data_IF_026377346517
#
_entry.id   IF_026377346517
#
_cell.length_a   1.000
_cell.length_b   1.000
_cell.length_c   1.000
_cell.angle_alpha   90.00
_cell.angle_beta   90.00
_cell.angle_gamma   90.00
#
_symmetry.space_group_name_H-M   'P 1'
#
loop_
_entity.id
_entity.type
_entity.pdbx_description
1 polymer ?
#
# COMPACT_ATOMS: atom_id res chain seq x y z
N UNK A 1 -2.94 4.29 -0.85
CA UNK A 1 -2.13 2.91 -0.26
C UNK A 1 -2.47 3.03 1.97
N UNK A 2 -2.40 1.85 1.91
CA UNK A 2 -3.04 1.55 3.11
C UNK A 2 -2.06 2.03 4.69
N UNK A 3 -0.91 3.27 4.33
CA UNK A 3 -0.93 3.61 5.20
C UNK A 3 -1.69 4.69 5.29
N UNK A 4 -2.66 5.24 4.70
CA UNK A 4 -3.95 5.94 5.21
C UNK A 4 -4.75 5.40 6.46
N UNK A 5 -5.14 3.75 6.31
CA UNK A 5 -5.79 3.30 7.14
C UNK A 5 -5.22 3.09 8.07
N UNK A 6 -3.83 2.87 8.91
CA UNK A 6 -3.39 2.49 10.30
C UNK A 6 -3.26 3.91 10.89
N UNK A 7 -3.08 5.02 10.03
CA UNK A 7 -2.95 6.10 10.43
C UNK A 7 -4.08 6.65 11.31
N UNK A 8 -5.63 6.47 10.13
CA UNK A 8 -7.15 6.80 10.42
C UNK A 8 -7.49 5.81 11.66
N UNK A 9 -6.41 4.62 12.00
CA UNK A 9 -7.07 3.94 13.00
C UNK A 9 -6.52 4.21 14.34
N UNK A 10 -5.01 4.72 14.01
CA UNK A 10 -4.21 5.63 15.41
C UNK A 10 -4.97 7.06 16.09
N UNK A 11 -5.19 7.49 15.17
CA UNK A 11 -5.62 9.29 15.20
C UNK A 11 -7.15 8.70 15.28
N UNK A 12 -7.83 7.84 14.76
CA UNK A 12 -9.22 7.50 15.46
C UNK A 12 -9.07 6.73 17.01
N UNK A 13 -8.22 6.11 17.53
CA UNK A 13 -8.03 5.62 19.23
C UNK A 13 -8.37 7.15 19.65
N UNK A 14 -7.10 7.56 19.06
CA UNK A 14 -6.21 9.19 19.97
C UNK A 14 -7.17 10.04 19.60
N UNK A 15 -8.29 10.18 18.96
CA UNK A 15 -9.49 11.33 18.55
C UNK A 15 -10.76 10.73 19.63
N UNK A 16 -10.68 9.56 19.78
CA UNK A 16 -12.03 8.75 20.75
C UNK A 16 -11.30 7.36 21.63
N UNK A 17 -10.55 7.86 22.67
CA UNK A 17 -9.95 6.93 23.25
C UNK A 17 -10.78 6.15 23.99
N UNK A 18 -11.94 6.30 24.39
CA UNK A 18 -12.83 5.81 25.09
C UNK A 18 -14.12 4.89 24.35
N UNK A 19 -13.69 4.82 23.08
CA UNK A 19 -14.77 4.40 22.39
C UNK A 19 -16.08 5.18 22.14
N UNK A 20 -16.39 6.23 22.48
CA UNK A 20 -17.82 6.80 22.36
C UNK A 20 -18.22 6.78 21.22
N UNK A 21 -19.10 6.24 21.00
CA UNK A 21 -20.45 5.98 19.72
C UNK A 21 -21.15 7.60 19.23
N UNK A 22 -21.14 7.90 20.04
CA UNK A 22 -22.32 9.13 20.14
C UNK A 22 -21.83 10.37 19.59
N UNK A 23 -20.46 10.92 19.89
CA UNK A 23 -19.81 11.59 19.40
C UNK A 23 -18.65 11.42 18.28
N UNK A 24 -18.69 9.79 17.81
CA UNK A 24 -18.06 9.58 16.71
C UNK A 24 -18.86 9.08 15.31
N UNK A 25 -18.87 9.35 14.37
CA UNK A 25 -19.32 9.15 12.93
C UNK A 25 -18.45 9.04 11.76
N UNK A 26 -18.54 7.84 11.63
CA UNK A 26 -17.57 7.26 10.20
C UNK A 26 -18.90 7.23 9.26
N UNK A 27 -18.10 7.90 7.95
CA UNK A 27 -19.03 7.74 6.32
C UNK A 27 -17.26 7.16 5.46
N UNK A 28 -17.66 6.35 4.58
CA UNK A 28 -17.42 5.48 3.68
C UNK A 28 -17.81 5.96 2.26
N UNK A 29 -17.09 6.66 1.55
CA UNK A 29 -17.35 5.93 -0.06
C UNK A 29 -18.23 7.32 -0.49
N UNK A 30 -18.63 7.04 -1.94
CA UNK A 30 -19.55 8.46 -2.34
C UNK A 30 -20.42 8.29 -2.29
N UNK A 31 -21.31 9.72 -2.65
CA UNK A 31 -22.72 9.71 -2.29
C UNK A 31 -23.12 10.23 -0.74
N UNK A 32 -22.14 10.60 -0.06
CA UNK A 32 -22.56 11.44 1.08
C UNK A 32 -23.41 12.59 0.87
N UNK A 33 -25.00 12.40 1.55
CA UNK A 33 -25.41 13.87 1.46
C UNK A 33 -24.77 15.20 2.20
N UNK A 34 -24.66 15.83 1.68
CA UNK A 34 -23.23 17.05 2.45
C UNK A 34 -24.57 18.16 3.00
N UNK A 35 -25.67 17.91 2.74
CA UNK A 35 -26.58 18.41 3.63
C UNK A 35 -26.53 18.01 5.17
N UNK A 36 -27.06 16.73 5.05
CA UNK A 36 -27.17 16.30 6.06
C UNK A 36 -25.90 15.53 6.89
N UNK A 37 -24.70 15.71 6.37
CA UNK A 37 -23.40 15.92 7.11
C UNK A 37 -22.83 17.63 7.78
N UNK A 38 -23.64 17.93 7.42
CA UNK A 38 -23.22 19.92 7.54
C UNK A 38 -24.37 19.48 9.07
N UNK A 39 -25.65 19.35 8.98
CA UNK A 39 -26.34 19.48 10.09
C UNK A 39 -26.00 18.01 11.26
N UNK A 40 -24.77 16.97 10.74
CA UNK A 40 -24.69 16.54 11.64
C UNK A 40 -23.69 17.15 12.94
N UNK A 41 -22.60 18.23 11.60
CA UNK A 41 -21.88 18.82 12.42
C UNK A 41 -21.57 19.71 12.90
N UNK A 42 -23.35 20.43 12.86
CA UNK A 42 -23.81 21.63 13.81
C UNK A 42 -24.21 20.82 14.95
N UNK A 43 -24.64 19.68 14.94
CA UNK A 43 -24.75 19.36 16.14
C UNK A 43 -24.00 18.82 17.63
N UNK A 44 -24.62 19.67 18.63
CA UNK A 44 -23.56 19.44 19.77
C UNK A 44 -23.11 18.38 20.17
N UNK A 45 -22.10 18.17 20.68
CA UNK A 45 -21.34 16.38 21.37
C UNK A 45 -22.54 16.67 22.33
N UNK A 46 -22.80 15.27 22.85
CA UNK A 46 -23.43 14.58 23.72
C UNK A 46 -22.29 14.47 25.07
N UNK A 47 -22.72 15.15 26.38
CA UNK A 47 -21.86 15.01 27.44
C UNK A 47 -20.45 14.77 27.19
N UNK A 48 -20.06 15.44 25.79
CA UNK A 48 -18.46 15.07 25.39
C UNK A 48 -17.93 17.03 25.26
N UNK A 49 -16.50 17.13 25.58
CA UNK A 49 -16.15 18.30 24.87
C UNK A 49 -16.06 18.22 23.33
N UNK A 50 -15.62 17.30 22.67
CA UNK A 50 -15.47 17.36 21.10
C UNK A 50 -16.76 16.57 20.02
N UNK A 51 -16.93 16.53 19.55
CA UNK A 51 -17.74 15.59 17.87
C UNK A 51 -16.38 15.92 17.21
N UNK A 52 -16.32 13.95 16.68
CA UNK A 52 -15.32 13.79 15.34
C UNK A 52 -16.70 12.95 14.10
N UNK A 53 -16.07 13.54 13.52
CA UNK A 53 -16.29 12.95 12.02
C UNK A 53 -15.24 12.68 11.31
N UNK A 54 -14.86 11.14 10.72
CA UNK A 54 -14.19 10.97 9.79
C UNK A 54 -15.12 10.23 8.68
N UNK A 55 -14.39 10.64 7.28
CA UNK A 55 -14.80 10.24 6.29
C UNK A 55 -13.66 10.06 5.34
N UNK A 56 -13.86 8.89 4.55
CA UNK A 56 -13.16 8.02 3.91
C UNK A 56 -13.59 8.34 2.51
N UNK A 57 -12.59 7.81 1.63
CA UNK A 57 -12.79 8.07 -0.05
C UNK A 57 -14.29 8.74 -0.65
N UNK A 58 -14.90 10.14 0.03
CA UNK A 58 -15.61 10.39 -0.29
C UNK A 58 -15.72 11.08 -1.74
N UNK A 59 -14.34 11.75 -2.02
CA UNK A 59 -14.62 11.59 -3.51
C UNK A 59 -14.34 13.39 -3.46
N UNK A 60 -14.70 14.35 -2.67
CA UNK A 60 -15.39 15.24 -2.35
C UNK A 60 -14.00 16.57 -2.67
N UNK A 61 -12.66 15.83 -2.84
CA UNK A 61 -11.79 16.58 -2.98
C UNK A 61 -10.84 16.39 -4.87
N UNK A 62 -12.01 15.41 -5.69
CA UNK A 62 -11.59 15.33 -7.27
C UNK A 62 -13.00 15.96 -7.68
N UNK A 63 -14.51 15.73 -7.26
CA UNK A 63 -15.51 16.35 -7.66
C UNK A 63 -15.84 17.78 -6.55
N UNK A 64 -16.94 18.87 -7.40
CA UNK A 64 -17.26 19.79 -6.93
C UNK A 64 -18.06 19.83 -6.02
N UNK A 65 -17.68 20.15 -4.42
CA UNK A 65 -18.47 20.11 -3.02
C UNK A 65 -18.39 21.41 -2.91
N UNK A 66 -18.91 22.86 -3.29
CA UNK A 66 -19.04 24.23 -2.96
C UNK A 66 -19.56 24.25 -1.78
N UNK A 67 -20.49 23.68 -1.17
CA UNK A 67 -21.63 23.60 -0.31
C UNK A 67 -20.58 23.24 1.17
N UNK A 68 -20.07 22.27 1.05
CA UNK A 68 -19.09 21.80 2.39
C UNK A 68 -17.66 22.87 2.28
N UNK A 69 -17.27 23.11 0.99
CA UNK A 69 -15.92 23.83 1.23
C UNK A 69 -16.20 25.11 1.40
N UNK A 70 -17.67 25.85 1.66
CA UNK A 70 -18.09 27.03 2.15
C UNK A 70 -17.97 27.17 3.77
N UNK A 71 -19.23 25.85 4.01
CA UNK A 71 -18.94 25.44 5.97
C UNK A 71 -17.70 25.35 6.00
N UNK A 72 -16.35 24.70 5.36
CA UNK A 72 -14.78 24.98 6.02
C UNK A 72 -14.67 25.88 6.59
N UNK A 73 -15.44 27.26 6.41
CA UNK A 73 -14.89 28.39 7.06
C UNK A 73 -15.23 28.93 8.07
N UNK A 74 -16.56 28.41 8.76
CA UNK A 74 -17.44 28.35 9.80
C UNK A 74 -17.56 27.19 10.85
N UNK A 75 -16.53 26.34 10.88
CA UNK A 75 -16.38 25.22 11.69
C UNK A 75 -16.43 25.65 13.06
N UNK A 76 -17.50 24.72 14.17
CA UNK A 76 -17.50 24.82 15.15
C UNK A 76 -16.74 23.88 16.10
N UNK A 77 -16.15 25.03 16.75
CA UNK A 77 -14.79 24.73 18.24
C UNK A 77 -14.80 23.19 18.22
N UNK A 78 -16.01 22.77 18.67
CA UNK A 78 -16.00 21.52 19.27
C UNK A 78 -15.50 20.38 18.06
N UNK A 79 -16.07 20.62 16.65
CA UNK A 79 -16.22 19.80 15.57
C UNK A 79 -14.79 19.82 15.03
N UNK A 80 -14.26 17.86 14.96
CA UNK A 80 -13.06 17.79 14.23
C UNK A 80 -13.33 16.92 13.29
N UNK A 81 -13.62 17.27 11.98
CA UNK A 81 -13.38 17.01 11.09
C UNK A 81 -12.17 16.86 10.17
N UNK A 82 -12.07 14.60 9.90
CA UNK A 82 -11.23 14.31 9.32
C UNK A 82 -11.71 13.49 8.11
N UNK A 83 -10.53 13.93 7.33
CA UNK A 83 -10.71 13.50 5.82
C UNK A 83 -9.40 12.28 5.66
N UNK A 84 -9.66 11.08 5.05
CA UNK A 84 -9.11 10.59 4.74
C UNK A 84 -9.14 9.97 3.15
N UNK A 85 -8.27 11.03 2.40
CA UNK A 85 -8.75 10.54 0.15
C UNK A 85 -7.26 9.56 0.05
N UNK A 86 -7.85 8.97 -0.64
CA UNK A 86 -7.08 8.08 -2.00
C UNK A 86 -6.79 9.32 -3.28
N UNK A 87 -7.16 10.05 -3.39
CA UNK A 87 -8.02 10.61 -4.74
C UNK A 87 -8.10 11.88 -4.27
N UNK A 88 -7.12 13.01 -4.45
CA UNK A 88 -6.95 14.72 -4.44
C UNK A 88 -6.34 15.50 -5.34
N UNK A 89 -7.20 16.47 -5.80
CA UNK A 89 -6.92 17.31 -6.93
C UNK A 89 -6.46 18.33 -5.59
N UNK A 90 -5.47 18.89 -5.68
CA UNK A 90 -4.59 20.12 -5.13
C UNK A 90 -5.47 21.53 -5.72
N UNK A 91 -5.90 21.56 -7.02
CA UNK A 91 -6.45 22.79 -7.02
C UNK A 91 -8.57 22.92 -7.36
N UNK A 92 -8.22 21.64 -6.20
CA UNK A 92 -9.94 21.81 -5.94
C UNK A 92 -10.63 23.13 -4.88
N UNK A 93 -11.08 23.66 -4.62
CA UNK A 93 -11.33 24.49 -3.76
C UNK A 93 -11.94 23.53 -2.72
N UNK A 94 -12.62 22.45 -2.24
CA UNK A 94 -12.35 21.71 -1.07
C UNK A 94 -11.00 21.93 -0.69
N UNK A 95 -9.88 21.12 -1.66
CA UNK A 95 -8.13 21.04 -0.98
C UNK A 95 -8.16 22.72 -0.24
N UNK A 96 -8.07 23.34 -0.79
CA UNK A 96 -7.74 24.97 -0.63
C UNK A 96 -8.58 25.31 0.90
N UNK A 97 -9.72 25.16 0.78
CA UNK A 97 -10.70 25.08 2.07
C UNK A 97 -10.16 24.80 3.50
N UNK A 98 -9.88 22.88 3.46
CA UNK A 98 -9.29 22.56 4.85
C UNK A 98 -7.93 22.98 4.47
N UNK A 99 -6.79 22.99 3.62
CA UNK A 99 -5.80 23.85 3.62
C UNK A 99 -5.83 25.41 4.80
N UNK A 100 -7.13 26.17 4.41
CA UNK A 100 -6.88 27.30 5.03
C UNK A 100 -7.15 27.49 7.08
N UNK A 101 -8.05 26.21 6.59
CA UNK A 101 -8.68 26.40 8.35
C UNK A 101 -8.07 24.73 9.36
N UNK A 102 -7.33 24.35 8.44
CA UNK A 102 -6.91 22.83 9.03
C UNK A 102 -5.38 22.31 8.43
N UNK A 103 -5.05 21.00 9.39
CA UNK A 103 -3.91 20.13 8.56
C UNK A 103 -4.13 19.34 7.24
N UNK A 104 -2.66 19.29 6.36
CA UNK A 104 -2.93 18.45 5.52
C UNK A 104 -1.77 17.43 5.81
N UNK A 105 -1.97 16.20 5.97
CA UNK A 105 -0.66 15.39 5.29
C UNK A 105 -0.79 14.65 4.03
N UNK A 106 -0.03 14.61 3.56
CA UNK A 106 0.09 13.45 2.27
C UNK A 106 1.01 12.63 2.48
N UNK A 107 0.26 11.23 2.45
CA UNK A 107 1.22 10.19 2.29
C UNK A 107 1.68 9.49 1.36
N UNK A 108 2.84 9.62 0.74
CA UNK A 108 3.23 9.10 -0.39
C UNK A 108 3.64 7.61 -0.20
N UNK A 109 3.82 6.44 -1.49
CA UNK A 109 4.41 5.58 -0.99
C UNK A 109 5.88 5.67 -1.21
N UNK A 110 6.67 4.69 0.19
CA UNK A 110 7.81 5.04 0.62
C UNK A 110 8.67 4.31 -0.40
N UNK A 111 9.59 4.70 -0.58
CA UNK A 111 11.23 4.18 -1.58
C UNK A 111 11.63 3.17 -1.08
N UNK A 112 12.46 2.15 -1.68
CA UNK A 112 12.68 0.96 -1.15
C UNK A 112 14.18 1.36 0.15
N UNK A 113 14.60 2.38 -0.13
CA UNK A 113 15.54 2.55 1.28
C UNK A 113 15.48 2.74 2.38
N UNK A 114 13.81 4.09 2.17
CA UNK A 114 12.98 4.40 3.45
C UNK A 114 12.22 3.17 3.91
N UNK A 115 11.46 2.19 2.87
CA UNK A 115 11.12 0.87 3.97
C UNK A 115 11.98 -0.04 4.37
N UNK A 116 13.56 0.02 3.60
CA UNK A 116 14.21 -1.18 4.61
C UNK A 116 14.91 -0.56 6.15
N UNK A 117 15.02 0.76 6.37
CA UNK A 117 15.25 1.18 7.16
C UNK A 117 14.06 1.77 8.16
N UNK A 118 13.11 1.71 8.09
CA UNK A 118 11.58 1.51 8.56
C UNK A 118 11.39 0.17 8.97
N UNK A 119 11.94 -0.44 8.08
CA UNK A 119 11.42 -2.15 8.60
C UNK A 119 12.80 -2.71 9.71
N UNK A 120 13.96 -2.20 9.45
CA UNK A 120 15.11 -2.48 10.32
C UNK A 120 14.85 -1.94 11.82
N UNK A 121 14.35 -0.75 11.83
CA UNK A 121 14.03 -0.25 13.07
C UNK A 121 12.55 -0.60 13.78
N UNK A 122 12.00 -1.30 12.81
CA UNK A 122 11.13 -2.13 13.87
C UNK A 122 11.54 -3.46 14.63
N UNK A 123 12.56 -3.91 13.63
CA UNK A 123 13.32 -5.43 14.12
C UNK A 123 14.46 -4.63 15.12
N UNK A 124 14.89 -3.69 15.13
CA UNK A 124 15.71 -3.63 16.46
C UNK A 124 15.60 -3.15 17.48
N UNK A 125 14.06 -2.50 17.50
CA UNK A 125 13.06 -2.04 18.50
C UNK A 125 12.81 -3.11 19.39
N UNK A 126 12.51 -4.47 18.16
CA UNK A 126 12.57 -5.92 18.83
C UNK A 126 13.61 -6.76 19.11
N UNK A 127 14.91 -6.14 19.13
CA UNK A 127 16.29 -6.76 19.50
C UNK A 127 16.64 -7.40 18.51
N UNK A 128 16.23 -7.45 17.29
CA UNK A 128 16.43 -8.44 16.27
C UNK A 128 17.37 -7.64 14.97
N UNK A 129 17.98 -8.42 14.58
CA UNK A 129 18.99 -8.57 13.38
C UNK A 129 18.71 -8.74 11.99
N UNK A 130 18.89 -8.36 11.16
CA UNK A 130 18.33 -8.88 9.75
C UNK A 130 19.44 -8.54 8.84
N UNK A 131 20.30 -8.70 7.75
CA UNK A 131 21.45 -8.07 6.92
C UNK A 131 20.68 -7.86 5.60
N UNK A 132 20.93 -6.80 5.14
CA UNK A 132 20.64 -6.18 3.76
C UNK A 132 20.34 -6.97 3.02
N UNK A 133 20.90 -8.40 2.77
CA UNK A 133 20.20 -9.18 1.66
C UNK A 133 19.16 -9.87 2.12
N UNK A 134 18.57 -10.35 3.49
CA UNK A 134 17.83 -10.80 3.90
C UNK A 134 16.47 -9.52 4.29
N UNK A 135 16.89 -8.73 4.28
CA UNK A 135 15.98 -7.32 4.33
C UNK A 135 15.50 -7.22 2.49
N UNK A 136 16.20 -7.97 1.59
CA UNK A 136 15.62 -7.47 0.27
C UNK A 136 14.57 -8.39 -0.22
N UNK A 137 15.02 -9.45 0.79
CA UNK A 137 14.88 -11.03 0.56
C UNK A 137 13.27 -10.68 0.92
N UNK A 138 13.09 -10.70 2.19
CA UNK A 138 11.66 -10.40 3.09
C UNK A 138 10.99 -9.21 2.02
N UNK A 139 11.47 -8.03 1.72
CA UNK A 139 10.67 -7.08 0.67
C UNK A 139 10.18 -8.08 -0.51
N UNK A 140 11.13 -8.69 -1.14
CA UNK A 140 11.09 -9.53 -2.39
C UNK A 140 9.26 -10.55 -2.42
N UNK A 141 9.47 -10.61 -0.96
CA UNK A 141 8.21 -11.85 -0.53
C UNK A 141 7.16 -11.30 -0.48
N UNK A 142 7.02 -10.25 0.83
CA UNK A 142 5.92 -9.79 1.25
C UNK A 142 5.29 -8.68 0.45
N UNK A 143 6.55 -7.90 -0.56
CA UNK A 143 6.20 -6.93 -1.18
C UNK A 143 6.65 -5.35 -0.42
N UNK A 144 6.28 -4.19 -0.78
CA UNK A 144 6.02 -2.66 -0.55
C UNK A 144 4.99 -2.42 0.09
N UNK A 145 4.11 -2.89 0.39
CA UNK A 145 2.78 -2.48 1.46
C UNK A 145 3.21 -2.42 2.63
N UNK A 146 3.47 -1.47 3.53
CA UNK A 146 3.67 -1.19 4.89
C UNK A 146 2.75 -1.82 6.42
N UNK A 147 1.60 -2.28 5.84
CA UNK A 147 0.20 -2.84 6.87
C UNK A 147 1.19 -4.41 6.84
N UNK A 148 1.16 -4.71 5.67
CA UNK A 148 1.29 -6.48 5.32
C UNK A 148 2.67 -6.66 5.71
N UNK A 149 3.56 -6.13 5.35
CA UNK A 149 5.19 -5.88 5.78
C UNK A 149 5.67 -5.82 6.78
N UNK A 150 4.52 -4.91 8.28
CA UNK A 150 4.40 -4.89 9.87
C UNK A 150 3.89 -6.14 10.34
N UNK A 151 2.62 -7.04 9.87
CA UNK A 151 2.30 -8.38 10.16
C UNK A 151 3.09 -8.84 9.80
N UNK A 152 4.24 -9.38 8.52
CA UNK A 152 5.42 -10.22 8.35
C UNK A 152 6.50 -10.19 9.24
N UNK A 153 6.66 -8.82 9.45
CA UNK A 153 7.80 -9.09 10.58
C UNK A 153 7.22 -9.13 12.10
N UNK A 154 5.76 -8.68 12.26
CA UNK A 154 5.60 -9.06 13.70
C UNK A 154 5.72 -10.72 13.89
N UNK A 155 5.14 -11.72 12.94
CA UNK A 155 5.33 -13.03 12.75
C UNK A 155 7.14 -13.62 13.24
N UNK A 156 7.85 -12.84 12.23
CA UNK A 156 9.23 -13.12 12.36
C UNK A 156 9.52 -12.84 13.62
N UNK A 157 9.50 -11.63 14.08
CA UNK A 157 9.55 -11.50 15.58
C UNK A 157 9.63 -12.65 16.22
N UNK A 158 8.61 -13.26 16.34
CA UNK A 158 7.53 -13.85 17.16
C UNK A 158 7.95 -15.51 17.13
N UNK A 159 8.32 -15.86 15.90
CA UNK A 159 9.06 -17.11 15.46
C UNK A 159 10.56 -17.16 15.84
N UNK A 160 11.24 -16.01 15.61
CA UNK A 160 12.40 -15.81 16.48
C UNK A 160 12.67 -15.55 17.61
N UNK A 161 11.69 -15.91 18.71
CA UNK A 161 11.97 -15.70 20.23
C UNK A 161 12.84 -16.39 20.52
N UNK A 162 13.44 -16.06 21.33
CA UNK A 162 15.15 -16.71 21.95
C UNK A 162 16.24 -16.24 21.27
N UNK A 163 16.43 -15.44 19.66
CA UNK A 163 17.42 -15.49 18.76
C UNK A 163 17.62 -13.87 18.27
N UNK A 164 18.15 -13.59 18.04
CA UNK A 164 18.55 -12.33 17.99
C UNK A 164 18.84 -11.86 16.32
N UNK A 165 18.77 -13.05 15.69
CA UNK A 165 19.13 -12.48 14.36
C UNK A 165 18.18 -13.24 13.54
N UNK A 166 16.93 -12.39 12.43
CA UNK A 166 16.13 -13.49 11.21
C UNK A 166 17.13 -14.09 10.22
N UNK A 167 17.41 -14.84 9.98
CA UNK A 167 17.87 -15.64 8.54
C UNK A 167 17.10 -15.85 7.01
N UNK A 168 17.66 -16.04 6.24
CA UNK A 168 16.63 -16.40 4.85
C UNK A 168 15.52 -17.45 4.97
N UNK A 169 16.29 -18.47 6.12
CA UNK A 169 15.23 -19.76 6.33
C UNK A 169 14.48 -19.18 6.92
N UNK A 170 14.05 -18.07 7.77
CA UNK A 170 12.74 -17.80 8.80
C UNK A 170 12.04 -17.03 7.79
N UNK A 171 12.49 -16.38 6.96
CA UNK A 171 11.82 -15.94 6.13
C UNK A 171 11.32 -16.47 5.52
N UNK A 172 12.08 -17.43 4.76
CA UNK A 172 11.38 -18.25 3.62
C UNK A 172 10.09 -19.18 4.58
N UNK A 173 9.90 -19.76 5.66
CA UNK A 173 9.50 -20.40 6.09
C UNK A 173 7.74 -19.73 7.00
N UNK A 174 8.37 -18.42 7.23
CA UNK A 174 7.17 -17.97 8.22
C UNK A 174 6.69 -16.57 7.11
N UNK A 175 7.57 -16.18 6.22
CA UNK A 175 6.38 -15.18 5.51
C UNK A 175 5.50 -15.48 4.66
N UNK A 176 4.73 -15.16 4.34
CA UNK A 176 3.57 -15.11 2.99
C UNK A 176 3.95 -14.16 1.91
N UNK A 177 4.61 -15.41 1.19
CA UNK A 177 4.50 -14.95 -0.54
C UNK A 177 3.57 -14.35 -1.26
N UNK A 178 3.61 -12.74 -1.24
CA UNK A 178 1.94 -12.28 -2.38
C UNK A 178 1.75 -12.94 -3.48
N UNK A 179 0.52 -13.28 -4.03
CA UNK A 179 0.24 -13.43 -5.22
C UNK A 179 0.93 -12.73 -6.24
N UNK A 180 1.02 -11.57 -6.32
CA UNK A 180 1.97 -11.02 -7.43
C UNK A 180 3.25 -11.72 -7.80
N UNK A 181 3.81 -11.82 -6.18
CA UNK A 181 5.16 -12.45 -6.33
C UNK A 181 5.33 -13.90 -6.85
N UNK A 182 4.45 -14.78 -6.61
CA UNK A 182 4.09 -16.67 -6.59
C UNK A 182 3.89 -16.31 -8.44
N UNK A 183 3.08 -15.18 -9.15
CA UNK A 183 2.94 -14.80 -10.26
C UNK A 183 4.38 -14.44 -10.79
N UNK A 184 5.11 -13.82 -10.51
CA UNK A 184 6.41 -13.73 -10.91
C UNK A 184 7.32 -14.96 -10.85
N UNK A 185 7.74 -15.90 -9.90
CA UNK A 185 7.99 -16.76 -9.52
C UNK A 185 7.87 -17.91 -10.75
N UNK A 186 6.45 -17.77 -11.30
CA UNK A 186 6.20 -18.83 -11.76
C UNK A 186 6.50 -18.37 -13.26
N UNK A 187 6.58 -17.33 -13.72
CA UNK A 187 7.25 -16.58 -14.58
C UNK A 187 9.12 -17.08 -15.24
N UNK A 188 9.32 -16.94 -14.15
CA UNK A 188 10.77 -17.32 -13.92
C UNK A 188 10.93 -18.63 -13.72
N UNK A 189 10.13 -19.55 -13.22
CA UNK A 189 10.30 -21.48 -13.92
C UNK A 189 10.15 -21.67 -15.24
N UNK A 190 9.08 -20.93 -16.18
CA UNK A 190 8.41 -20.98 -17.29
C UNK A 190 9.95 -20.28 -17.93
N UNK A 191 10.43 -19.58 -17.62
CA UNK A 191 12.37 -19.04 -18.60
C UNK A 191 13.08 -19.76 -18.26
N UNK A 192 12.97 -20.63 -17.11
CA UNK A 192 13.87 -21.62 -16.70
C UNK A 192 13.90 -22.91 -17.48
N UNK A 193 12.71 -23.17 -18.12
CA UNK A 193 12.16 -23.71 -18.70
C UNK A 193 11.81 -25.79 -17.57
N UNK A 194 11.64 -24.99 -16.36
CA UNK A 194 11.24 -25.74 -15.35
C UNK A 194 9.68 -26.03 -15.34
N UNK A 195 9.12 -26.83 -15.71
CA UNK A 195 7.93 -27.32 -16.05
C UNK A 195 7.48 -27.65 -14.98
N UNK A 196 7.71 -28.22 -14.19
CA UNK A 196 7.24 -29.20 -12.82
C UNK A 196 6.94 -27.78 -12.06
N UNK A 197 7.69 -26.99 -11.66
CA UNK A 197 7.93 -25.71 -10.54
C UNK A 197 6.97 -25.22 -11.08
N UNK A 198 6.53 -24.12 -12.43
CA UNK A 198 5.90 -23.86 -13.10
C UNK A 198 4.25 -24.05 -12.61
N UNK A 199 4.11 -25.81 -12.80
CA UNK A 199 2.87 -25.83 -12.86
C UNK A 199 2.63 -26.18 -11.18
N UNK A 200 3.47 -26.18 -10.29
CA UNK A 200 3.38 -26.57 -8.91
C UNK A 200 2.98 -25.34 -8.40
N UNK A 201 3.49 -24.09 -9.22
CA UNK A 201 3.17 -23.03 -8.19
C UNK A 201 1.81 -22.53 -8.78
N UNK A 202 1.61 -22.60 -10.14
CA UNK A 202 0.02 -22.54 -10.80
C UNK A 202 -1.00 -23.01 -10.19
N UNK A 203 -0.87 -24.32 -9.54
CA UNK A 203 -1.55 -25.40 -8.30
C UNK A 203 -1.80 -24.69 -7.03
N UNK A 204 -0.57 -24.03 -6.18
CA UNK A 204 -0.79 -23.56 -5.17
C UNK A 204 -1.71 -22.39 -5.22
N UNK A 205 -1.44 -21.42 -6.39
CA UNK A 205 -2.24 -20.40 -6.67
C UNK A 205 -3.58 -20.95 -6.78
N UNK A 206 -4.42 -22.05 -7.58
CA UNK A 206 -5.83 -22.56 -7.22
C UNK A 206 -6.24 -23.03 -6.17
N UNK A 207 -5.47 -23.50 -5.52
CA UNK A 207 -5.72 -23.84 -3.85
C UNK A 207 -5.20 -22.85 -2.83
N UNK A 208 -4.97 -21.47 -3.39
CA UNK A 208 -5.62 -20.51 -2.53
C UNK A 208 -6.73 -19.81 -3.01
N UNK A 209 -7.45 -20.48 -3.84
CA UNK A 209 -8.76 -19.78 -4.27
C UNK A 209 -8.59 -18.88 -5.47
N UNK A 210 -7.45 -18.40 -6.10
CA UNK A 210 -7.04 -17.12 -6.88
C UNK A 210 -8.12 -17.76 -8.43
N UNK A 211 -8.98 -16.63 -8.55
CA UNK A 211 -9.53 -17.06 -9.70
C UNK A 211 -8.69 -16.96 -11.27
N UNK A 212 -8.78 -18.29 -12.13
CA UNK A 212 -7.95 -18.77 -13.39
C UNK A 212 -7.96 -17.00 -13.97
N UNK A 213 -8.60 -16.40 -13.84
CA UNK A 213 -9.01 -14.82 -15.37
C UNK A 213 -7.84 -14.15 -14.24
N UNK A 214 -7.77 -13.83 -12.72
CA UNK A 214 -7.01 -12.96 -12.65
C UNK A 214 -5.30 -13.33 -12.55
N UNK A 215 -5.32 -14.63 -12.34
CA UNK A 215 -3.74 -15.42 -12.92
C UNK A 215 -3.82 -15.29 -14.37
N UNK A 216 -4.01 -15.41 -15.22
CA UNK A 216 -3.90 -14.94 -16.55
C UNK A 216 -3.58 -13.93 -16.80
N UNK A 217 -4.47 -12.45 -15.83
CA UNK A 217 -4.49 -10.92 -16.07
C UNK A 217 -3.20 -11.22 -15.71
N UNK A 218 -2.70 -11.37 -13.98
CA UNK A 218 -1.52 -10.95 -13.78
C UNK A 218 -0.51 -11.44 -14.40
N UNK A 219 -0.04 -12.81 -15.37
CA UNK A 219 0.97 -13.08 -15.79
C UNK A 219 0.79 -12.18 -17.42
N UNK A 220 -0.20 -11.94 -18.04
CA UNK A 220 -0.17 -11.20 -19.01
C UNK A 220 1.17 -9.77 -18.48
N UNK A 221 0.29 -9.01 -17.62
CA UNK A 221 0.82 -7.72 -16.81
C UNK A 221 2.53 -8.14 -16.67
N UNK A 222 2.90 -9.02 -16.06
CA UNK A 222 3.69 -9.73 -15.86
C UNK A 222 4.87 -9.81 -17.36
N UNK A 223 4.69 -10.70 -18.31
CA UNK A 223 5.30 -10.55 -19.83
C UNK A 223 5.10 -8.91 -20.06
N UNK A 224 4.17 -8.46 -20.24
CA UNK A 224 4.36 -6.47 -20.29
C UNK A 224 5.41 -5.74 -19.56
N UNK A 225 5.80 -6.40 -18.26
CA UNK A 225 6.46 -5.60 -18.30
C UNK A 225 8.03 -5.78 -18.25
N UNK A 226 8.47 -7.27 -18.41
CA UNK A 226 9.86 -8.05 -19.53
C UNK A 226 9.44 -6.75 -20.44
N UNK A 227 8.49 -7.51 -21.31
CA UNK A 227 9.22 -6.04 -22.69
C UNK A 227 9.54 -4.96 -22.32
N UNK A 228 8.46 -4.35 -21.43
CA UNK A 228 8.91 -3.17 -21.51
C UNK A 228 10.17 -2.51 -20.94
N UNK A 229 10.55 -3.58 -19.90
CA UNK A 229 11.96 -3.16 -19.25
C UNK A 229 12.94 -3.51 -20.56
N UNK A 230 12.63 -4.62 -21.20
CA UNK A 230 13.72 -5.03 -22.20
C UNK A 230 13.88 -3.75 -22.93
N UNK A 231 12.91 -3.00 -23.41
CA UNK A 231 12.83 -1.72 -24.49
C UNK A 231 13.36 -0.40 -23.98
N UNK A 232 12.79 -0.39 -22.46
CA UNK A 232 13.99 1.06 -22.20
C UNK A 232 15.16 0.57 -21.98
N UNK A 233 15.78 -0.80 -21.61
CA UNK A 233 16.94 -0.99 -21.00
C UNK A 233 17.87 -1.07 -22.74
N UNK A 234 17.39 -1.80 -24.03
CA UNK A 234 17.10 -1.29 -25.19
C UNK A 234 17.75 0.35 -25.53
N UNK A 235 16.99 1.17 -25.12
CA UNK A 235 16.95 2.50 -25.35
C UNK A 235 18.10 3.15 -24.32
N UNK A 236 18.79 2.33 -23.53
CA UNK A 236 19.75 3.28 -22.70
C UNK A 236 19.46 3.50 -21.38
N UNK A 237 18.02 3.38 -20.72
CA UNK A 237 17.76 4.18 -19.88
C UNK A 237 18.36 3.26 -18.16
N UNK A 238 18.68 4.12 -17.61
CA UNK A 238 19.13 3.50 -16.04
C UNK A 238 17.91 2.70 -15.38
N UNK A 239 18.71 1.82 -14.79
CA UNK A 239 17.24 1.27 -13.70
C UNK A 239 16.98 1.64 -12.86
N UNK A 240 17.22 3.12 -12.14
CA UNK A 240 15.74 3.77 -11.56
C UNK A 240 15.29 4.31 -12.30
N UNK A 241 15.28 4.81 -13.71
CA UNK A 241 14.33 5.36 -14.75
C UNK A 241 13.14 4.61 -15.05
N UNK A 242 13.98 3.22 -15.37
CA UNK A 242 13.39 2.10 -15.75
C UNK A 242 12.23 1.54 -14.15
N UNK A 243 12.26 1.75 -13.39
CA UNK A 243 11.78 1.50 -11.84
C UNK A 243 11.08 2.89 -11.91
N UNK A 244 11.24 3.90 -12.40
CA UNK A 244 10.35 5.14 -12.23
C UNK A 244 8.62 4.91 -13.06
N UNK A 245 9.84 4.58 -14.58
CA UNK A 245 8.37 4.29 -15.87
C UNK A 245 7.34 3.34 -15.63
N UNK A 246 8.20 1.77 -14.92
CA UNK A 246 7.36 0.68 -14.35
C UNK A 246 6.51 1.41 -13.36
N UNK A 247 6.62 2.11 -12.63
CA UNK A 247 5.68 2.12 -11.23
C UNK A 247 6.38 1.06 -10.36
N UNK A 248 7.61 0.50 -10.51
CA UNK A 248 8.15 -0.85 -9.41
C UNK A 248 9.56 -0.51 -9.07
N UNK A 249 9.35 -1.19 -7.57
CA UNK A 249 10.73 -0.89 -6.82
C UNK A 249 12.15 -1.65 -7.30
N UNK A 250 13.47 -0.39 -7.40
CA UNK A 250 14.20 -1.12 -7.80
C UNK A 250 14.74 -2.43 -7.75
N UNK A 251 14.31 -3.05 -6.53
CA UNK A 251 14.92 -4.33 -6.75
C UNK A 251 13.96 -5.39 -7.59
N UNK A 252 12.58 -5.14 -7.74
CA UNK A 252 12.06 -5.44 -9.03
C UNK A 252 12.38 -5.30 -10.01
N UNK A 253 13.05 -4.46 -10.54
CA UNK A 253 13.66 -4.02 -12.02
C UNK A 253 14.79 -4.82 -11.99
N UNK A 254 15.42 -4.91 -11.46
CA UNK A 254 16.54 -6.26 -11.24
C UNK A 254 16.47 -7.73 -11.20
N UNK A 255 15.14 -7.88 -10.88
CA UNK A 255 14.52 -9.23 -10.93
C UNK A 255 13.74 -9.28 -12.39
N UNK A 256 13.04 -8.34 -12.92
CA UNK A 256 12.55 -8.10 -14.05
C UNK A 256 13.70 -8.07 -15.24
N UNK A 257 14.66 -7.26 -14.88
CA UNK A 257 15.88 -7.46 -16.16
C UNK A 257 16.54 -8.73 -16.64
N UNK A 258 16.74 -9.26 -15.18
CA UNK A 258 17.53 -10.70 -15.33
C UNK A 258 16.17 -11.67 -15.77
N UNK A 259 15.24 -12.05 -16.24
CA UNK A 259 14.08 -12.59 -16.32
C UNK A 259 13.89 -12.63 -17.54
N UNK A 260 14.11 -11.38 -18.20
CA UNK A 260 13.27 -10.85 -19.82
C UNK A 260 14.76 -10.57 -20.66
N UNK A 261 15.90 -10.68 -20.35
CA UNK A 261 17.19 -11.82 -20.62
C UNK A 261 17.14 -12.81 -21.58
N UNK A 262 16.49 -13.90 -21.12
CA UNK A 262 16.58 -14.98 -21.46
C UNK A 262 15.26 -14.70 -22.91
N UNK A 263 14.46 -13.73 -23.32
CA UNK A 263 13.27 -13.62 -24.54
C UNK A 263 13.76 -12.62 -25.46
N UNK A 264 13.74 -12.58 -26.78
CA UNK A 264 13.87 -11.73 -27.34
C UNK A 264 12.61 -10.74 -27.39
N UNK A 265 12.44 -9.56 -28.06
CA UNK A 265 11.68 -8.37 -28.05
C UNK A 265 10.78 -9.25 -28.25
N UNK A 266 10.88 -10.17 -30.16
CA UNK A 266 10.21 -10.58 -30.86
C UNK A 266 8.78 -11.46 -30.43
N UNK A 267 9.50 -12.78 -29.51
CA UNK A 267 8.86 -13.31 -28.08
C UNK A 267 8.27 -12.93 -27.64
N UNK A 268 8.33 -12.11 -26.72
CA UNK A 268 7.57 -10.68 -25.85
C UNK A 268 6.50 -10.28 -26.45
N UNK A 269 6.83 -9.67 -27.60
CA UNK A 269 5.69 -9.23 -28.52
C UNK A 269 4.04 -10.05 -29.14
N UNK A 270 4.70 -11.23 -28.98
CA UNK A 270 3.65 -12.28 -28.87
C UNK A 270 2.76 -12.82 -28.40
#
# INVERSE_FOLDING_TARGET
GLVGSEMCIRDRKALNPDGDTMNFNHYEGKGIDVKQLIDLCETMPFFAERRVVLLEDTGFFKNKCEELADYMKELPDYLYLVFAETEVDKRNRMYKAVKACGSIAEFIRQDEKTLMRWAAGILGKAGKKITQRDMELLLTKTGTDMGNLRMEMEKLISYTEGRDVVTAEDIEEICTTQTTNRIFDMVRAVTEKNQKRALELYYDLLTLKEPPMRILFLLAKQYRQLLLAKQFAAAGLAQTEIASKLGVPGFVVRNITTCARAYTISELEQ
#
